data_IF_543771093978
#
_entry.id   IF_543771093978
#
_cell.length_a   1.000
_cell.length_b   1.000
_cell.length_c   1.000
_cell.angle_alpha   90.00
_cell.angle_beta   90.00
_cell.angle_gamma   90.00
#
_symmetry.space_group_name_H-M   'P 1'
#
loop_
_entity.id
_entity.type
_entity.pdbx_description
1 polymer ?
#
# COMPACT_ATOMS: atom_id res chain seq x y z
N UNK A 1 -2.18 8.22 -8.24
CA UNK A 1 -2.25 8.24 -7.15
C UNK A 1 -3.81 7.95 -5.73
N UNK A 2 -4.91 9.45 -6.60
CA UNK A 2 -5.83 9.43 -5.83
C UNK A 2 -6.60 7.82 -6.10
N UNK A 3 -6.97 7.11 -7.11
CA UNK A 3 -7.72 5.73 -7.59
C UNK A 3 -7.16 5.40 -5.85
N UNK A 4 -5.93 4.80 -5.69
CA UNK A 4 -5.23 3.74 -4.81
C UNK A 4 -5.68 4.25 -3.28
N UNK A 5 -5.26 5.51 -2.88
CA UNK A 5 -5.49 6.08 -1.94
C UNK A 5 -7.36 5.92 -1.80
N UNK A 6 -8.27 5.99 -2.37
CA UNK A 6 -9.51 5.43 -2.19
C UNK A 6 -9.84 4.31 -2.11
N UNK A 7 -9.28 3.40 -3.03
CA UNK A 7 -10.08 1.66 -2.76
C UNK A 7 -9.50 1.66 -1.17
N UNK A 8 -8.14 2.26 -0.63
CA UNK A 8 -7.27 1.70 1.23
C UNK A 8 -8.17 2.18 1.59
N UNK A 9 -8.75 4.10 1.74
CA UNK A 9 -9.95 4.73 2.50
C UNK A 9 -11.22 3.70 2.80
N UNK A 10 -12.04 3.59 1.88
CA UNK A 10 -13.06 2.78 1.57
C UNK A 10 -12.92 1.37 2.35
N UNK A 11 -11.64 0.60 2.12
CA UNK A 11 -11.39 -0.34 2.09
C UNK A 11 -10.93 -0.85 4.07
N UNK A 12 -10.53 0.62 4.76
CA UNK A 12 -10.29 0.42 5.98
C UNK A 12 -11.60 0.36 6.68
N UNK A 13 -12.66 1.26 5.95
CA UNK A 13 -13.57 1.75 6.53
C UNK A 13 -14.51 0.10 6.69
N UNK A 14 -14.81 -0.01 5.06
CA UNK A 14 -15.25 -1.52 5.42
C UNK A 14 -14.96 -2.53 7.01
N UNK A 15 -13.46 -2.85 6.79
CA UNK A 15 -13.01 -3.38 7.72
C UNK A 15 -13.08 -3.08 9.36
N UNK A 16 -13.26 -1.63 9.16
CA UNK A 16 -13.44 -1.21 11.03
C UNK A 16 -14.97 -1.56 11.09
N UNK A 17 -16.03 -1.72 9.81
CA UNK A 17 -17.60 -2.00 10.15
C UNK A 17 -17.47 -3.57 10.53
N UNK A 18 -17.11 -4.31 9.72
CA UNK A 18 -17.23 -5.92 9.61
C UNK A 18 -16.62 -6.83 10.85
N UNK A 19 -15.43 -5.90 11.44
CA UNK A 19 -14.41 -6.48 12.27
C UNK A 19 -15.19 -5.49 13.79
N UNK A 20 -15.35 -4.78 13.90
CA UNK A 20 -16.02 -3.68 14.50
C UNK A 20 -14.80 -3.29 15.99
N UNK A 21 -13.90 -2.95 14.63
CA UNK A 21 -12.87 -2.35 15.68
C UNK A 21 -12.12 -0.81 14.92
N UNK A 22 -11.52 -0.22 15.66
CA UNK A 22 -11.14 1.16 15.59
C UNK A 22 -9.83 1.50 14.81
N UNK A 23 -9.15 0.30 14.40
CA UNK A 23 -8.41 0.41 13.22
C UNK A 23 -8.21 -0.77 12.58
N UNK A 24 -9.04 -1.03 11.02
CA UNK A 24 -9.00 -1.71 10.18
C UNK A 24 -8.25 -2.65 10.14
N UNK A 25 -7.13 -1.99 9.37
CA UNK A 25 -5.34 -2.51 8.48
C UNK A 25 -4.65 -2.96 9.94
N UNK A 26 -4.81 -2.86 11.41
CA UNK A 26 -3.98 -3.11 12.41
C UNK A 26 -4.98 -4.40 12.57
N UNK A 27 -6.35 -4.22 12.50
CA UNK A 27 -6.93 -6.19 12.75
C UNK A 27 -6.72 -7.26 11.65
N UNK A 28 -6.83 -6.31 10.37
CA UNK A 28 -6.67 -7.18 9.57
C UNK A 28 -4.93 -8.06 9.61
N UNK A 29 -4.33 -6.85 9.46
CA UNK A 29 -3.21 -7.96 9.81
C UNK A 29 -2.72 -9.03 11.04
N UNK A 30 -3.41 -8.36 11.69
CA UNK A 30 -3.36 -9.67 13.51
C UNK A 30 -3.90 -11.14 12.59
N UNK A 31 -4.90 -10.78 11.97
CA UNK A 31 -5.97 -12.29 11.93
C UNK A 31 -5.30 -13.11 10.67
N UNK A 32 -4.31 -12.15 9.61
CA UNK A 32 -3.56 -12.60 8.76
C UNK A 32 -2.35 -13.30 9.47
N UNK A 33 -1.95 -12.71 10.29
CA UNK A 33 -0.66 -13.42 11.07
C UNK A 33 -1.19 -14.54 11.93
N UNK A 34 -2.42 -14.51 12.65
CA UNK A 34 -2.82 -15.35 13.09
C UNK A 34 -3.03 -16.88 12.68
N UNK A 35 -3.46 -16.71 10.89
CA UNK A 35 -3.85 -17.43 10.16
C UNK A 35 -2.81 -18.14 9.40
N UNK A 36 -1.47 -17.61 9.68
CA UNK A 36 -0.25 -17.97 9.05
C UNK A 36 -0.15 -17.33 7.42
N UNK A 37 -0.98 -16.64 7.46
CA UNK A 37 -0.79 -15.90 5.79
C UNK A 37 0.10 -14.77 5.98
N UNK A 38 1.80 -15.01 6.36
CA UNK A 38 2.70 -14.26 6.32
C UNK A 38 3.10 -13.44 4.91
N UNK A 39 2.92 -14.21 4.15
CA UNK A 39 3.08 -13.31 2.64
C UNK A 39 2.30 -12.27 2.36
N UNK A 40 0.96 -12.35 2.55
CA UNK A 40 -0.47 -11.73 2.56
C UNK A 40 -0.09 -10.76 3.30
N UNK A 41 0.03 -10.79 4.66
CA UNK A 41 -0.12 -9.64 5.48
C UNK A 41 1.23 -8.81 5.00
N UNK A 42 2.24 -8.87 4.53
CA UNK A 42 3.58 -8.60 4.60
C UNK A 42 3.33 -7.41 3.09
N UNK A 43 2.86 -8.19 2.32
CA UNK A 43 2.17 -7.39 0.90
C UNK A 43 1.08 -6.26 1.18
N UNK A 44 0.41 -6.83 2.00
CA UNK A 44 -0.77 -5.58 2.25
C UNK A 44 -0.61 -4.41 3.55
N UNK A 45 1.12 -4.85 4.05
CA UNK A 45 1.38 -3.59 5.02
C UNK A 45 2.78 -2.95 3.54
N UNK A 46 3.18 -3.87 2.78
CA UNK A 46 3.93 -3.38 2.16
C UNK A 46 3.03 -1.45 1.47
N UNK A 47 2.18 -2.27 0.61
CA UNK A 47 1.07 -1.05 0.15
C UNK A 47 0.42 -0.11 0.83
N UNK A 48 0.25 -0.54 1.89
CA UNK A 48 -0.63 0.73 3.00
C UNK A 48 0.49 1.29 3.18
N UNK A 49 1.56 1.09 3.62
CA UNK A 49 2.83 1.89 3.65
C UNK A 49 2.73 3.01 2.44
N UNK A 50 3.09 2.71 1.31
CA UNK A 50 2.68 3.00 -0.34
C UNK A 50 1.84 4.24 -0.13
N UNK A 51 0.69 3.99 0.23
CA UNK A 51 -0.72 4.67 0.28
C UNK A 51 -0.44 5.53 1.21
N UNK A 52 0.45 5.58 2.60
CA UNK A 52 0.61 6.51 3.43
C UNK A 52 1.40 7.66 2.75
N UNK A 53 2.40 7.30 2.23
CA UNK A 53 3.30 8.12 1.40
C UNK A 53 2.64 9.19 0.44
N UNK A 54 1.97 8.52 -0.98
CA UNK A 54 0.90 8.79 -1.62
C UNK A 54 -0.26 10.33 -0.67
N UNK A 55 -0.74 9.92 0.63
CA UNK A 55 -1.07 10.68 0.91
C UNK A 55 -0.43 11.98 1.88
N UNK A 56 0.81 11.79 2.34
CA UNK A 56 2.03 12.19 3.30
C UNK A 56 3.08 12.86 2.66
N UNK A 57 3.81 12.79 1.85
CA UNK A 57 4.88 12.58 1.47
C UNK A 57 5.90 11.42 1.86
N UNK A 58 6.94 12.18 1.50
CA UNK A 58 8.29 11.44 2.55
C UNK A 58 7.52 11.30 4.46
N UNK A 59 8.52 10.29 4.68
CA UNK A 59 8.72 10.12 6.08
C UNK A 59 8.72 8.76 6.38
N UNK A 60 8.30 8.06 7.68
CA UNK A 60 8.88 6.98 8.57
C UNK A 60 8.43 5.72 7.29
N UNK A 61 6.94 5.99 6.90
CA UNK A 61 6.55 4.88 6.12
C UNK A 61 7.48 4.76 4.56
N UNK A 62 8.17 5.78 4.15
CA UNK A 62 9.14 6.20 3.21
C UNK A 62 10.44 5.33 3.87
N UNK A 63 10.74 5.45 5.02
CA UNK A 63 12.08 5.18 5.33
C UNK A 63 12.07 3.98 5.43
N UNK A 64 11.14 3.31 5.93
CA UNK A 64 10.03 1.73 5.98
C UNK A 64 10.37 0.72 4.15
N UNK A 65 9.84 1.75 3.73
CA UNK A 65 10.31 0.95 2.48
C UNK A 65 11.12 0.88 1.52
N UNK A 66 11.80 1.73 1.82
CA UNK A 66 13.43 2.21 1.10
C UNK A 66 14.14 0.75 2.20
N UNK A 67 14.04 0.28 3.36
CA UNK A 67 14.85 -0.27 4.40
C UNK A 67 14.52 -1.68 3.39
N UNK A 68 13.58 -1.84 3.15
CA UNK A 68 12.88 -3.34 2.44
C UNK A 68 12.77 -2.84 0.41
N UNK A 69 12.94 -1.96 0.02
CA UNK A 69 12.92 -1.91 -1.32
C UNK A 69 13.43 -2.79 -2.66
N UNK A 70 14.31 -3.65 -2.08
CA UNK A 70 13.87 -4.82 -2.74
C UNK A 70 13.11 -6.33 -3.22
N UNK A 71 12.21 -5.88 -1.93
CA UNK A 71 10.99 -6.97 -1.62
C UNK A 71 9.81 -6.34 -2.28
N UNK A 72 9.53 -5.08 -2.70
CA UNK A 72 8.77 -4.40 -2.71
C UNK A 72 8.09 -4.58 -4.15
N UNK A 73 6.91 -5.34 -4.21
CA UNK A 73 6.01 -5.52 -5.48
C UNK A 73 5.80 -4.03 -6.93
N UNK A 74 6.23 -2.95 -6.10
CA UNK A 74 5.97 -1.69 -6.73
C UNK A 74 7.07 -0.66 -6.53
N UNK A 75 7.58 -0.27 -7.96
CA UNK A 75 8.89 0.96 -7.82
C UNK A 75 8.61 2.40 -6.69
N UNK A 76 9.68 2.12 -6.08
CA UNK A 76 9.94 3.80 -5.09
C UNK A 76 11.47 4.36 -5.52
N UNK A 77 10.78 6.10 -5.62
CA UNK A 77 12.45 6.44 -5.72
C UNK A 77 13.19 6.26 -4.39
N UNK A 78 14.45 5.67 -5.24
CA UNK A 78 15.28 5.36 -3.99
C UNK A 78 16.16 6.54 -3.98
N UNK A 79 17.04 7.07 -2.85
CA UNK A 79 18.18 8.18 -2.71
C UNK A 79 19.09 7.96 -3.67
N UNK A 80 19.48 9.36 -4.19
CA UNK A 80 19.99 9.67 -6.04
C UNK A 80 18.80 8.89 -7.10
N UNK A 81 17.98 8.61 -7.12
CA UNK A 81 17.18 8.47 -8.45
C UNK A 81 15.98 9.13 -8.60
N UNK A 82 15.49 9.09 -10.18
CA UNK A 82 14.21 10.03 -10.13
C UNK A 82 13.56 9.19 -10.89
N UNK A 83 11.96 9.57 -10.89
CA UNK A 83 11.65 8.51 -12.00
C UNK A 83 11.76 9.74 -13.33
N UNK A 84 11.95 10.95 -13.50
CA UNK A 84 11.91 11.80 -13.73
C UNK A 84 13.05 11.66 -15.56
N UNK A 85 12.25 11.16 -16.88
CA UNK A 85 13.13 11.13 -17.83
C UNK A 85 13.18 12.75 -18.45
N UNK A 86 14.08 13.07 -19.63
CA UNK A 86 14.22 14.32 -19.56
C UNK A 86 12.79 14.56 -20.83
N UNK A 87 12.38 15.36 -20.58
CA UNK A 87 11.37 15.90 -21.50
C UNK A 87 9.40 15.63 -20.95
N UNK A 88 9.50 14.84 -19.79
CA UNK A 88 8.50 15.16 -19.57
C UNK A 88 8.00 15.36 -18.41
N UNK A 89 6.97 16.90 -18.34
CA UNK A 89 6.47 18.10 -17.97
C UNK A 89 4.88 17.18 -16.65
N UNK A 90 5.11 15.71 -17.10
CA UNK A 90 3.59 15.19 -16.46
C UNK A 90 3.53 14.52 -15.34
N UNK A 91 4.39 14.20 -14.74
CA UNK A 91 4.54 13.07 -13.60
C UNK A 91 4.66 14.09 -12.50
N UNK A 92 3.83 13.78 -11.60
CA UNK A 92 3.23 14.60 -10.45
C UNK A 92 4.73 13.72 -9.27
N UNK A 93 5.10 14.36 -9.14
CA UNK A 93 6.33 14.44 -7.48
C UNK A 93 5.88 13.69 -6.56
N UNK A 94 5.91 12.15 -7.07
CA UNK A 94 5.47 10.92 -5.89
C UNK A 94 6.57 10.24 -6.00
N UNK A 95 7.26 9.72 -4.69
CA UNK A 95 7.93 9.25 -4.39
C UNK A 95 7.63 7.38 -4.76
N UNK A 96 6.33 7.23 -4.91
CA UNK A 96 5.93 6.06 -5.49
C UNK A 96 5.28 5.91 -6.63
N UNK A 97 5.79 4.60 -7.34
CA UNK A 97 5.09 4.90 -9.36
C UNK A 97 4.17 4.34 -9.47
N UNK A 98 2.94 5.47 -9.60
CA UNK A 98 1.90 4.77 -9.55
C UNK A 98 1.24 4.64 -11.18
N UNK A 99 1.56 3.53 -11.45
CA UNK A 99 0.97 2.92 -12.84
C UNK A 99 -0.12 2.22 -12.70
N UNK A 100 -1.02 1.79 -14.01
CA UNK A 100 -1.79 0.65 -14.27
C UNK A 100 -1.47 -0.63 -13.17
N UNK A 101 -0.45 -1.12 -13.41
CA UNK A 101 0.39 -2.20 -12.35
C UNK A 101 0.05 -2.07 -11.01
N UNK A 102 0.20 -0.98 -10.42
CA UNK A 102 0.59 -0.23 -8.89
C UNK A 102 -1.52 -0.31 -8.29
N UNK A 103 -2.31 0.72 -9.35
CA UNK A 103 -3.91 0.31 -8.88
C UNK A 103 -3.78 -1.32 -9.48
N UNK A 104 -3.79 -1.62 -10.23
CA UNK A 104 -4.19 -3.35 -10.06
C UNK A 104 -4.01 -4.26 -8.94
N UNK A 105 -2.79 -3.96 -8.59
CA UNK A 105 -2.31 -4.73 -7.33
C UNK A 105 -2.96 -4.15 -6.21
N UNK A 106 -3.36 -3.13 -6.28
CA UNK A 106 -4.24 -2.37 -4.61
C UNK A 106 -5.13 -3.56 -4.72
N UNK A 107 -6.45 -3.47 -6.12
CA UNK A 107 -7.47 -4.00 -6.39
C UNK A 107 -7.37 -5.55 -5.78
N UNK A 108 -6.30 -6.31 -6.53
CA UNK A 108 -6.02 -7.75 -6.16
C UNK A 108 -6.02 -7.99 -4.44
N UNK A 109 -5.32 -6.61 -4.15
CA UNK A 109 -4.69 -7.28 -3.16
C UNK A 109 -5.65 -7.06 -1.67
N UNK A 110 -6.44 -6.49 -2.08
CA UNK A 110 -7.56 -5.91 -1.26
C UNK A 110 -8.69 -6.55 -1.08
N UNK A 111 -8.59 -7.79 -2.13
CA UNK A 111 -9.58 -8.52 -2.81
C UNK A 111 -9.18 -9.72 -1.67
N UNK A 112 -8.24 -10.19 -1.65
CA UNK A 112 -7.28 -11.26 -1.32
C UNK A 112 -7.44 -11.12 0.21
N UNK A 113 -7.39 -10.22 0.45
CA UNK A 113 -7.08 -9.53 2.15
C UNK A 113 -8.68 -9.50 2.41
N UNK A 114 -9.44 -9.02 2.27
CA UNK A 114 -11.25 -9.33 2.21
C UNK A 114 -11.09 -10.70 2.40
N UNK A 115 -11.20 -11.44 1.72
CA UNK A 115 -11.67 -13.06 1.44
C UNK A 115 -10.73 -13.87 2.94
N UNK A 116 -9.47 -13.51 2.99
CA UNK A 116 -8.66 -13.97 4.06
C UNK A 116 -9.18 -13.34 5.28
N UNK A 117 -10.22 -12.11 5.66
CA UNK A 117 -10.46 -11.83 7.10
C UNK A 117 -11.53 -11.79 6.81
N UNK A 118 -12.40 -11.49 6.42
CA UNK A 118 -14.29 -11.46 6.26
C UNK A 118 -14.84 -12.38 6.05
N UNK A 119 -14.18 -13.71 5.84
CA UNK A 119 -14.96 -14.85 4.77
C UNK A 119 -14.30 -15.90 6.34
#
# INVERSE_FOLDING_TARGET
>A
GILGVGMFSIFDSELQKSLSCKNGFIKAREILYDKGEIKLKNRFEYFSLAINILKHGQGRSYETLIQNYQLLPFEIITPGSSFFKEGDVTEVDTLIKVDDKFVMNCAELLTQVSKAVLD
#
